data_IF_500110930914
#
_entry.id   IF_500110930914
#
_cell.length_a   1.000
_cell.length_b   1.000
_cell.length_c   1.000
_cell.angle_alpha   90.00
_cell.angle_beta   90.00
_cell.angle_gamma   90.00
#
_symmetry.space_group_name_H-M   'P 1'
#
loop_
_entity.id
_entity.type
_entity.pdbx_description
1 polymer ?
#
# COMPACT_ATOMS: atom_id res chain seq x y z
N UNK A 1 5.63 8.14 1.35
CA UNK A 1 6.24 6.76 1.34
C UNK A 1 7.48 6.40 1.96
N UNK A 2 8.26 7.44 2.58
CA UNK A 2 9.53 6.97 3.52
C UNK A 2 8.99 6.54 4.70
N UNK A 3 8.17 6.83 4.85
CA UNK A 3 8.11 6.05 6.95
C UNK A 3 7.66 4.51 6.58
N UNK A 4 7.45 4.20 5.64
CA UNK A 4 6.94 2.87 5.82
C UNK A 4 7.69 1.98 5.63
N UNK A 5 9.51 2.80 4.96
CA UNK A 5 10.90 1.94 5.16
C UNK A 5 11.29 2.10 6.16
N UNK A 6 10.90 3.23 7.56
CA UNK A 6 11.90 4.03 8.25
C UNK A 6 13.28 4.58 7.75
N UNK A 7 12.85 5.27 6.73
CA UNK A 7 13.51 6.21 6.25
C UNK A 7 12.84 7.91 6.09
N UNK A 8 14.04 8.65 6.99
CA UNK A 8 13.69 10.03 6.37
C UNK A 8 13.46 10.66 5.90
N UNK A 9 12.82 11.45 5.64
CA UNK A 9 13.10 12.15 3.75
C UNK A 9 13.91 12.87 3.24
N UNK A 10 14.95 12.73 3.89
CA UNK A 10 16.52 13.18 3.71
C UNK A 10 17.11 12.10 3.25
N UNK A 11 17.41 10.80 3.53
CA UNK A 11 17.34 9.69 2.90
C UNK A 11 16.66 9.17 1.88
N UNK A 12 15.85 9.31 1.85
CA UNK A 12 14.59 9.40 0.67
C UNK A 12 15.07 10.12 -0.79
N UNK A 13 15.20 11.36 -0.17
CA UNK A 13 15.49 12.14 -1.09
C UNK A 13 16.88 11.93 -1.80
N UNK A 14 17.72 11.16 -1.36
CA UNK A 14 19.01 10.42 -1.95
C UNK A 14 18.67 9.43 -2.43
N UNK A 15 17.92 8.26 -2.69
CA UNK A 15 17.55 7.53 -3.81
C UNK A 15 17.41 8.31 -4.73
N UNK A 16 18.02 7.83 -5.95
CA UNK A 16 17.55 7.81 -7.37
C UNK A 16 16.01 7.44 -7.86
N UNK A 17 14.99 7.94 -8.47
CA UNK A 17 13.91 7.76 -8.76
C UNK A 17 13.25 6.36 -9.31
N UNK A 18 14.32 5.75 -9.78
CA UNK A 18 14.54 4.13 -10.05
C UNK A 18 14.59 3.40 -8.62
N UNK A 19 15.50 3.62 -7.89
CA UNK A 19 15.10 3.03 -6.48
C UNK A 19 14.21 3.08 -5.53
N UNK A 20 13.31 4.41 -5.91
CA UNK A 20 12.31 4.88 -5.31
C UNK A 20 11.14 4.12 -5.47
N UNK A 21 10.98 4.04 -7.23
CA UNK A 21 10.28 3.04 -7.72
C UNK A 21 10.93 1.56 -7.28
N UNK A 22 11.82 0.73 -7.25
CA UNK A 22 11.63 -0.33 -6.61
C UNK A 22 10.91 -0.59 -5.65
N UNK A 23 11.72 0.23 -4.39
CA UNK A 23 11.12 0.00 -3.34
C UNK A 23 9.52 -0.12 -2.77
N UNK A 24 8.98 0.66 -3.84
CA UNK A 24 7.39 0.50 -3.57
C UNK A 24 6.76 -0.20 -4.55
N UNK A 25 7.33 -0.92 -5.35
CA UNK A 25 6.75 -2.39 -6.06
C UNK A 25 7.09 -3.15 -5.20
N UNK A 26 8.28 -3.21 -4.33
CA UNK A 26 8.30 -4.47 -3.33
C UNK A 26 7.35 -4.43 -2.19
N UNK A 27 7.50 -3.22 -2.33
CA UNK A 27 6.35 -3.00 -0.93
C UNK A 27 4.80 -3.13 -1.08
N UNK A 28 4.06 -2.85 -2.47
CA UNK A 28 3.02 -3.22 -3.11
C UNK A 28 3.04 -4.92 -3.18
N UNK A 29 4.33 -5.61 -3.75
CA UNK A 29 4.11 -7.17 -3.54
C UNK A 29 3.72 -7.61 -2.29
N UNK A 30 4.38 -7.57 -1.12
CA UNK A 30 4.14 -7.37 -0.17
C UNK A 30 2.36 -7.08 0.63
N UNK A 31 1.92 -6.22 0.75
CA UNK A 31 0.94 -5.88 0.56
C UNK A 31 -0.16 -6.83 -0.03
N UNK A 32 -0.04 -6.92 -1.34
CA UNK A 32 -0.77 -7.72 -1.91
C UNK A 32 -0.79 -9.50 -1.80
N UNK A 33 0.42 -9.29 -0.82
CA UNK A 33 0.71 -11.26 0.24
C UNK A 33 -0.18 -11.18 0.87
N UNK A 34 0.51 -10.08 1.94
CA UNK A 34 -0.68 -9.82 2.99
C UNK A 34 -2.23 -10.29 2.77
N UNK A 35 -2.83 -9.26 1.91
CA UNK A 35 -3.43 -9.58 1.48
C UNK A 35 -4.57 -10.99 0.75
N UNK A 36 -3.08 -11.64 0.34
CA UNK A 36 -3.83 -12.98 -0.01
C UNK A 36 -3.80 -14.20 1.01
N UNK A 37 -3.59 -13.63 2.32
CA UNK A 37 -3.47 -14.22 3.33
C UNK A 37 -4.70 -14.12 3.93
N UNK A 38 -4.82 -12.61 4.46
CA UNK A 38 -6.44 -12.02 4.98
C UNK A 38 -6.60 -10.68 4.16
N UNK A 39 -7.92 -10.72 3.51
CA UNK A 39 -8.11 -9.98 2.86
C UNK A 39 -8.74 -8.51 3.46
N UNK A 40 -7.98 -8.71 4.72
CA UNK A 40 -8.53 -7.26 4.89
C UNK A 40 -6.89 -6.69 6.34
N UNK A 41 -6.37 -5.71 6.03
CA UNK A 41 -5.24 -5.21 6.55
C UNK A 41 -5.22 -3.97 7.21
N UNK A 42 -4.61 -3.71 8.03
CA UNK A 42 -4.52 -1.81 8.82
C UNK A 42 -3.24 -1.74 8.84
N UNK A 43 -2.89 0.09 8.44
CA UNK A 43 -1.68 0.21 8.13
C UNK A 43 -2.20 1.38 8.80
N UNK A 44 -1.37 2.04 9.82
CA UNK A 44 -1.94 3.00 10.86
C UNK A 44 -3.52 3.37 10.65
N UNK A 45 -3.61 4.17 10.51
CA UNK A 45 -5.43 4.44 10.94
C UNK A 45 -5.94 4.16 9.57
N UNK A 46 -5.35 3.26 8.50
CA UNK A 46 -6.23 2.98 7.04
C UNK A 46 -6.28 1.81 7.29
N UNK A 47 -7.72 1.28 6.86
CA UNK A 47 -7.87 0.06 6.27
C UNK A 47 -7.88 0.12 4.30
N UNK A 48 -6.98 -1.17 4.76
CA UNK A 48 -6.91 -2.05 2.65
C UNK A 48 -7.75 -3.05 3.10
N UNK A 49 -8.44 -3.04 1.98
CA UNK A 49 -9.57 -4.07 1.79
C UNK A 49 -9.32 -4.76 0.80
N UNK A 50 -9.35 -5.98 0.70
CA UNK A 50 -9.81 -7.24 -0.72
C UNK A 50 -10.78 -7.76 -1.08
N UNK A 51 -11.67 -6.82 -2.08
CA UNK A 51 -12.99 -7.52 -2.24
C UNK A 51 -12.67 -8.28 -3.56
N UNK A 52 -12.55 -9.40 -3.70
CA UNK A 52 -12.26 -10.24 -4.34
C UNK A 52 -13.84 -10.62 -5.65
N UNK A 53 -15.14 -10.44 -4.77
CA UNK A 53 -16.22 -10.31 -5.69
C UNK A 53 -16.09 -9.32 -6.44
N UNK A 54 -15.72 -8.31 -6.63
CA UNK A 54 -15.84 -7.20 -7.47
C UNK A 54 -14.37 -6.64 -8.49
N UNK A 55 -13.66 -7.56 -7.65
CA UNK A 55 -12.50 -7.37 -8.05
C UNK A 55 -11.26 -6.15 -7.56
N UNK A 56 -12.04 -5.72 -6.73
CA UNK A 56 -10.86 -4.18 -5.90
C UNK A 56 -10.22 -4.27 -5.03
N UNK A 57 -9.33 -3.02 -4.64
CA UNK A 57 -8.66 -2.89 -3.32
C UNK A 57 -9.84 -1.65 -3.38
N UNK A 58 -10.23 -2.09 -1.67
CA UNK A 58 -10.64 -0.23 -1.10
C UNK A 58 -9.63 -0.39 -0.14
N UNK A 59 -9.50 1.53 -0.13
CA UNK A 59 -8.60 2.00 0.80
C UNK A 59 -9.41 2.95 1.81
N UNK A 60 -9.69 2.75 3.03
CA UNK A 60 -10.87 3.83 3.70
C UNK A 60 -9.87 4.17 5.08
N UNK A 61 -10.15 5.45 5.39
CA UNK A 61 -9.72 6.34 6.35
C UNK A 61 -10.66 6.72 7.72
N UNK A 62 -10.65 5.71 8.23
CA UNK A 62 -12.31 5.88 9.55
C UNK A 62 -13.13 4.75 8.62
N UNK A 63 -14.16 5.53 8.59
CA UNK A 63 -15.39 4.62 7.63
C UNK A 63 -15.76 5.56 6.62
N UNK A 64 -14.50 6.52 5.98
CA UNK A 64 -14.82 6.95 4.74
C UNK A 64 -13.73 6.06 3.36
N UNK A 65 -13.97 5.74 2.36
CA UNK A 65 -13.27 4.96 1.48
C UNK A 65 -12.95 6.37 0.87
N UNK A 66 -11.50 6.26 1.02
CA UNK A 66 -11.06 7.23 0.07
C UNK A 66 -10.32 7.05 -1.35
N UNK A 67 -10.33 5.48 -1.49
CA UNK A 67 -9.37 5.24 -2.86
C UNK A 67 -10.02 3.81 -2.90
N UNK A 68 -10.39 3.59 -4.35
CA UNK A 68 -10.33 2.47 -4.90
C UNK A 68 -9.42 2.39 -6.09
N UNK A 69 -8.72 0.76 -6.23
CA UNK A 69 -8.17 0.71 -6.88
C UNK A 69 -8.60 -1.06 -7.78
N UNK A 70 -8.88 -0.82 -8.99
CA UNK A 70 -9.57 -1.85 -9.96
C UNK A 70 -8.22 -2.99 -10.18
N UNK A 71 -8.87 -4.41 -9.81
CA UNK A 71 -7.22 -4.96 -10.22
C UNK A 71 -8.31 -5.76 -11.92
N UNK A 72 -7.67 -5.46 -12.78
CA UNK A 72 -7.40 -6.17 -14.28
C UNK A 72 -7.28 -7.41 -14.49
#
# INVERSE_FOLDING_TARGET
>A
CHELFEMSMKEWSKLTAEVQKELVQTLSDDIFYALGADSKLQIGDSWIIHDSVHHIIKISQDEKVVHIVYLV
#
